data_IF_970338060733
#
_entry.id   IF_970338060733
#
_cell.length_a   1.000
_cell.length_b   1.000
_cell.length_c   1.000
_cell.angle_alpha   90.00
_cell.angle_beta   90.00
_cell.angle_gamma   90.00
#
_symmetry.space_group_name_H-M   'P 1'
#
loop_
_entity.id
_entity.type
_entity.pdbx_description
1 polymer ?
#
# COMPACT_ATOMS: atom_id res chain seq x y z
N UNK A 1 0.62 -7.96 -7.22
CA UNK A 1 -0.22 -8.79 -5.88
C UNK A 1 0.42 -7.90 -4.76
N UNK A 2 -0.62 -8.11 -3.28
CA UNK A 2 0.53 -8.21 -2.21
C UNK A 2 1.73 -9.25 -2.35
N UNK A 3 2.58 -9.26 -2.18
CA UNK A 3 3.83 -9.78 -2.35
C UNK A 3 4.67 -10.68 -3.39
N UNK A 4 4.63 -9.86 -4.25
CA UNK A 4 4.98 -10.44 -5.84
C UNK A 4 3.75 -11.25 -6.16
N UNK A 5 2.80 -12.01 -5.84
CA UNK A 5 1.51 -12.07 -6.08
C UNK A 5 1.17 -13.02 -7.71
N UNK A 6 1.22 -11.29 -8.15
CA UNK A 6 0.64 -10.86 -9.53
C UNK A 6 1.63 -10.89 -10.29
N UNK A 7 1.74 -11.82 -11.45
CA UNK A 7 3.02 -11.58 -12.49
C UNK A 7 2.43 -11.54 -14.03
N UNK A 8 3.14 -11.61 -14.56
CA UNK A 8 3.03 -11.16 -16.21
C UNK A 8 3.30 -12.28 -16.99
N UNK A 9 3.29 -13.01 -18.10
CA UNK A 9 3.78 -13.87 -18.39
C UNK A 9 4.45 -13.56 -19.63
N UNK A 10 5.68 -13.82 -19.92
CA UNK A 10 6.89 -13.55 -21.09
C UNK A 10 7.32 -14.86 -21.62
N UNK A 11 6.81 -14.54 -23.20
CA UNK A 11 7.47 -15.33 -23.90
C UNK A 11 8.54 -15.10 -24.76
N UNK A 12 9.69 -15.17 -25.00
CA UNK A 12 10.62 -15.27 -25.83
C UNK A 12 10.12 -15.44 -27.10
N UNK A 13 10.23 -14.30 -28.14
CA UNK A 13 9.38 -14.81 -29.61
C UNK A 13 11.05 -14.59 -30.50
N UNK A 14 11.95 -13.94 -30.02
CA UNK A 14 13.23 -13.70 -30.55
C UNK A 14 14.62 -12.80 -30.52
N UNK A 15 15.37 -12.32 -31.17
CA UNK A 15 16.72 -11.91 -30.59
C UNK A 15 16.76 -10.55 -30.90
N UNK A 16 17.19 -9.83 -30.39
CA UNK A 16 17.41 -7.82 -31.02
C UNK A 16 18.68 -7.12 -30.31
N UNK A 17 19.70 -7.78 -31.14
CA UNK A 17 20.93 -6.82 -29.70
C UNK A 17 20.99 -5.67 -30.28
N UNK A 18 20.77 -4.73 -31.22
CA UNK A 18 20.96 -3.90 -31.71
C UNK A 18 19.59 -2.44 -30.93
N UNK A 19 18.52 -3.52 -30.71
CA UNK A 19 17.46 -2.50 -30.33
C UNK A 19 17.43 -2.40 -28.58
N UNK A 20 17.18 -1.04 -28.41
CA UNK A 20 16.84 -0.38 -27.18
C UNK A 20 16.05 -1.06 -26.52
N UNK A 21 15.99 -1.41 -25.26
CA UNK A 21 15.13 -1.87 -24.34
C UNK A 21 14.25 -0.75 -23.77
N UNK A 22 12.86 -1.38 -24.22
CA UNK A 22 11.88 -0.66 -23.92
C UNK A 22 10.65 -1.80 -23.52
N UNK A 23 8.77 -1.45 -23.91
CA UNK A 23 7.88 -1.72 -23.90
C UNK A 23 6.84 -1.50 -24.69
N UNK A 24 6.48 -2.25 -25.61
CA UNK A 24 5.34 -1.52 -26.14
C UNK A 24 3.98 -2.00 -26.92
N UNK A 25 3.33 -1.17 -26.57
CA UNK A 25 1.44 -1.87 -26.51
C UNK A 25 1.13 -1.76 -27.78
N UNK A 26 0.82 -3.26 -27.68
CA UNK A 26 0.45 -4.35 -29.46
C UNK A 26 -1.15 -4.55 -29.93
N UNK A 27 -1.89 -4.01 -30.28
CA UNK A 27 -3.05 -4.20 -31.34
C UNK A 27 -3.01 -4.83 -32.18
N UNK A 28 -3.70 -6.07 -31.60
CA UNK A 28 -3.93 -7.41 -33.09
C UNK A 28 -5.54 -6.58 -33.46
N UNK A 29 -5.48 -6.67 -34.73
CA UNK A 29 -6.59 -5.92 -35.43
C UNK A 29 -7.54 -6.66 -35.72
N UNK A 30 -7.21 -8.60 -36.12
CA UNK A 30 -7.87 -9.53 -35.60
C UNK A 30 -8.53 -10.34 -34.53
N UNK A 31 -8.22 -10.16 -33.32
CA UNK A 31 -8.48 -10.30 -32.02
C UNK A 31 -8.41 -9.02 -31.33
N UNK A 32 -9.88 -9.01 -30.45
CA UNK A 32 -9.97 -7.39 -29.40
C UNK A 32 -9.00 -7.63 -28.22
N UNK A 33 -7.80 -8.22 -28.16
CA UNK A 33 -6.96 -8.16 -27.15
C UNK A 33 -5.43 -7.08 -27.37
N UNK A 34 -5.54 -5.95 -26.52
CA UNK A 34 -4.27 -5.49 -26.57
C UNK A 34 -3.25 -6.52 -25.74
N UNK A 35 -1.62 -6.57 -26.54
CA UNK A 35 -0.84 -7.07 -25.85
C UNK A 35 0.04 -6.06 -25.87
N UNK A 36 1.38 -6.51 -24.88
CA UNK A 36 2.93 -5.91 -25.27
C UNK A 36 3.86 -7.20 -25.37
N UNK A 37 4.81 -6.15 -26.31
CA UNK A 37 6.28 -6.85 -26.75
C UNK A 37 6.47 -6.13 -25.60
N UNK A 38 8.16 -6.53 -25.20
CA UNK A 38 8.95 -6.03 -24.32
C UNK A 38 10.78 -6.84 -25.34
N UNK A 39 11.15 -5.79 -25.23
CA UNK A 39 12.81 -5.12 -26.07
C UNK A 39 13.65 -5.45 -24.52
N UNK A 40 14.63 -6.31 -24.42
CA UNK A 40 15.29 -6.08 -23.19
C UNK A 40 16.49 -7.09 -23.15
N UNK A 41 17.75 -6.64 -22.62
CA UNK A 41 18.69 -7.10 -22.83
C UNK A 41 19.16 -7.81 -24.18
N UNK A 42 18.78 -7.34 -25.80
CA UNK A 42 18.95 -7.68 -26.80
C UNK A 42 17.96 -8.92 -26.71
N UNK A 43 17.04 -9.19 -26.41
CA UNK A 43 15.52 -10.49 -26.74
C UNK A 43 14.86 -9.62 -26.89
N UNK A 44 13.80 -10.61 -27.33
CA UNK A 44 12.63 -10.22 -27.84
C UNK A 44 11.67 -11.10 -27.20
N UNK A 45 10.33 -10.44 -26.52
CA UNK A 45 9.49 -11.11 -25.34
C UNK A 45 8.02 -10.62 -25.90
N UNK A 46 6.84 -11.64 -25.86
CA UNK A 46 5.78 -11.37 -25.81
C UNK A 46 4.73 -11.47 -24.65
N UNK A 47 4.08 -10.84 -24.49
CA UNK A 47 3.39 -11.07 -22.88
C UNK A 47 1.96 -11.96 -23.01
N UNK A 48 2.30 -12.68 -22.66
CA UNK A 48 1.17 -14.26 -23.12
C UNK A 48 -0.48 -14.28 -21.94
N UNK A 49 0.11 -13.91 -21.31
CA UNK A 49 -1.34 -13.28 -20.12
C UNK A 49 -0.42 -13.18 -18.46
N UNK A 50 -1.99 -13.11 -17.92
CA UNK A 50 -1.59 -12.44 -16.50
C UNK A 50 -1.87 -14.09 -15.98
N UNK A 51 -1.30 -14.19 -14.32
CA UNK A 51 -1.48 -14.89 -13.53
C UNK A 51 -0.62 -14.62 -12.38
N UNK A 52 -0.25 -15.49 -11.75
CA UNK A 52 0.50 -15.92 -10.00
C UNK A 52 1.99 -15.81 -10.76
N UNK A 53 2.72 -15.27 -9.84
CA UNK A 53 4.28 -15.31 -10.15
C UNK A 53 5.16 -16.17 -9.74
N UNK A 54 5.72 -16.64 -10.39
CA UNK A 54 6.89 -18.12 -10.33
C UNK A 54 6.85 -18.61 -8.59
N UNK A 55 7.37 -17.45 -7.87
CA UNK A 55 7.35 -18.13 -6.67
C UNK A 55 6.25 -17.70 -5.99
N UNK A 56 4.98 -17.42 -6.19
CA UNK A 56 4.51 -17.02 -5.50
C UNK A 56 3.29 -18.28 -4.84
N UNK A 57 2.84 -17.99 -3.20
CA UNK A 57 2.29 -18.75 -2.60
C UNK A 57 1.34 -18.13 -1.61
N UNK A 58 0.14 -17.66 -2.75
CA UNK A 58 -0.94 -16.77 -1.94
C UNK A 58 -1.41 -17.21 -0.86
N UNK A 59 -1.45 -18.64 -0.39
CA UNK A 59 -2.18 -19.06 0.96
C UNK A 59 -1.31 -18.87 2.17
N UNK A 60 0.54 -19.09 1.85
CA UNK A 60 1.08 -18.11 3.24
C UNK A 60 0.78 -16.87 3.22
N UNK A 61 0.92 -15.94 1.95
CA UNK A 61 0.74 -14.58 2.43
C UNK A 61 -0.54 -14.42 3.39
N UNK A 62 -2.04 -14.99 2.74
CA UNK A 62 -3.27 -15.13 3.66
C UNK A 62 -2.97 -15.17 4.90
N UNK A 63 -2.46 -16.60 5.05
CA UNK A 63 -2.45 -17.17 7.15
C UNK A 63 -1.72 -15.90 7.27
N UNK A 64 -0.56 -15.56 7.52
CA UNK A 64 0.25 -14.48 7.90
C UNK A 64 -0.44 -13.20 8.05
N UNK A 65 -1.43 -12.53 6.92
CA UNK A 65 -2.14 -11.57 7.39
C UNK A 65 -3.31 -11.96 8.16
N UNK A 66 -3.96 -12.98 8.38
CA UNK A 66 -4.98 -13.19 9.19
C UNK A 66 -4.81 -13.62 10.47
N UNK A 67 -3.80 -14.19 10.40
CA UNK A 67 -2.50 -14.58 11.56
C UNK A 67 -2.51 -12.70 12.60
N UNK A 68 -1.83 -12.30 11.81
CA UNK A 68 -1.82 -10.84 12.64
C UNK A 68 -3.11 -10.05 12.69
N UNK A 69 -3.51 -9.69 12.06
CA UNK A 69 -5.25 -9.45 11.88
C UNK A 69 -5.41 -9.90 13.50
N UNK A 70 -6.02 -11.02 13.44
CA UNK A 70 -7.00 -11.83 14.75
C UNK A 70 -5.63 -11.31 16.03
N UNK A 71 -4.37 -11.09 15.41
CA UNK A 71 -3.47 -11.33 16.68
C UNK A 71 -3.64 -9.26 17.10
N UNK A 72 -3.67 -8.54 16.31
CA UNK A 72 -4.04 -6.86 16.79
C UNK A 72 -5.68 -6.89 16.91
N UNK A 73 -6.27 -7.75 16.77
CA UNK A 73 -7.47 -7.87 17.19
C UNK A 73 -7.65 -8.09 19.15
N UNK A 74 -6.99 -9.46 19.13
CA UNK A 74 -6.77 -9.69 20.32
C UNK A 74 -6.48 -8.73 21.70
N UNK A 75 -5.25 -8.22 20.96
CA UNK A 75 -4.98 -6.67 21.54
C UNK A 75 -5.83 -5.56 21.91
N UNK A 76 -6.97 -5.30 20.54
CA UNK A 76 -7.77 -4.44 20.56
C UNK A 76 -8.92 -4.56 21.86
N UNK A 77 -9.34 -6.06 21.81
CA UNK A 77 -10.49 -6.70 22.90
C UNK A 77 -9.28 -6.52 24.74
N UNK A 78 -7.58 -6.59 24.53
CA UNK A 78 -7.76 -6.69 26.11
C UNK A 78 -7.19 -4.86 26.47
N UNK A 79 -6.79 -4.11 25.82
CA UNK A 79 -7.00 -2.86 26.13
C UNK A 79 -8.93 -2.52 26.27
N UNK A 80 -9.57 -3.08 25.52
CA UNK A 80 -10.86 -2.93 26.02
C UNK A 80 -11.41 -1.39 24.64
N UNK A 81 -12.94 -1.78 24.57
CA UNK A 81 -13.45 -0.86 24.11
C UNK A 81 -13.18 0.60 24.96
N UNK A 82 -13.30 1.81 23.78
CA UNK A 82 -13.21 3.37 24.35
C UNK A 82 -11.36 3.56 24.90
N UNK A 83 -10.65 2.19 24.91
CA UNK A 83 -8.96 2.69 25.09
C UNK A 83 -8.52 2.61 23.79
N UNK A 84 -8.92 2.32 22.69
CA UNK A 84 -7.66 2.18 21.44
C UNK A 84 -8.80 3.39 20.53
N UNK A 85 -7.65 3.76 19.38
CA UNK A 85 -8.28 4.74 19.25
C UNK A 85 -8.21 4.63 17.42
N UNK A 86 -7.26 3.87 16.83
CA UNK A 86 -5.99 3.79 15.81
C UNK A 86 -5.24 2.53 15.25
N UNK A 87 -5.89 1.68 14.37
CA UNK A 87 -5.12 0.70 13.78
C UNK A 87 -4.16 1.20 12.63
N UNK A 88 -2.68 0.38 12.64
CA UNK A 88 -2.53 0.32 11.23
C UNK A 88 -1.72 -1.22 11.35
N UNK A 89 -2.00 -2.40 10.00
CA UNK A 89 -1.10 -3.26 10.02
C UNK A 89 -0.75 -4.14 11.36
N UNK A 90 0.41 -3.35 12.39
CA UNK A 90 0.82 -3.51 13.23
C UNK A 90 1.12 -2.80 14.36
N UNK A 91 0.39 -1.54 14.41
CA UNK A 91 0.28 -0.67 15.39
C UNK A 91 -1.33 -0.58 16.31
N UNK A 92 -1.35 0.29 17.26
CA UNK A 92 -2.15 0.70 17.83
C UNK A 92 -2.14 1.63 17.98
N UNK A 93 -2.87 2.87 18.32
CA UNK A 93 -3.04 3.94 19.45
C UNK A 93 -4.19 3.70 20.23
N UNK A 94 -3.29 4.11 21.42
CA UNK A 94 -4.11 3.69 22.81
C UNK A 94 -3.90 4.67 24.19
N UNK A 95 -5.17 4.66 24.47
CA UNK A 95 -4.98 5.97 25.90
C UNK A 95 -4.09 5.25 27.00
N UNK A 96 -4.19 5.38 28.47
CA UNK A 96 -3.48 5.10 28.96
C UNK A 96 -3.67 4.21 29.73
N UNK A 97 -5.09 3.68 29.94
CA UNK A 97 -5.91 2.45 30.60
C UNK A 97 -5.75 1.93 29.23
N UNK A 98 -5.53 2.12 28.32
CA UNK A 98 -5.17 0.85 27.51
C UNK A 98 -3.89 0.23 27.39
N UNK A 99 -3.02 0.98 27.35
CA UNK A 99 -1.29 0.86 27.58
C UNK A 99 -1.53 -0.34 28.96
N UNK A 100 -1.63 0.18 29.83
CA UNK A 100 -2.03 -0.88 31.53
C UNK A 100 -1.88 -2.11 31.22
N UNK A 101 -3.58 -2.07 30.15
CA UNK A 101 -4.16 -3.39 30.25
C UNK A 101 -3.48 -4.29 29.26
N UNK A 102 -2.15 -3.57 28.49
CA UNK A 102 -1.09 -4.19 27.59
C UNK A 102 0.26 -4.11 27.90
N UNK A 103 0.24 -3.97 29.66
CA UNK A 103 1.58 -4.03 29.64
C UNK A 103 2.22 -5.72 29.66
N UNK A 104 1.67 -6.69 29.92
CA UNK A 104 2.23 -7.73 29.80
C UNK A 104 2.66 -8.45 28.39
N UNK A 105 2.04 -8.17 27.50
CA UNK A 105 3.22 -7.78 26.01
C UNK A 105 3.73 -6.82 25.76
N UNK A 106 4.17 -6.16 26.41
CA UNK A 106 5.47 -4.91 26.51
C UNK A 106 6.93 -5.37 26.47
N UNK A 107 7.25 -5.62 25.27
CA UNK A 107 8.51 -6.62 25.38
C UNK A 107 9.59 -5.85 23.95
N UNK A 108 10.36 -4.83 24.25
CA UNK A 108 11.49 -4.63 22.65
C UNK A 108 11.99 -6.12 22.70
N UNK A 109 12.83 -6.83 23.43
CA UNK A 109 13.32 -8.03 22.68
C UNK A 109 12.85 -9.62 22.34
N UNK A 110 11.99 -9.36 22.39
CA UNK A 110 11.30 -10.78 22.34
C UNK A 110 10.46 -10.77 20.57
N UNK A 111 10.65 -11.55 19.81
CA UNK A 111 9.82 -11.86 18.54
C UNK A 111 8.44 -12.01 19.38
N UNK A 112 7.30 -10.80 18.09
CA UNK A 112 5.98 -10.66 18.52
C UNK A 112 5.71 -9.68 19.82
N UNK A 113 6.86 -9.27 20.50
CA UNK A 113 6.64 -8.32 21.60
C UNK A 113 6.09 -7.14 21.24
N UNK A 114 5.56 -6.07 21.41
CA UNK A 114 4.78 -5.20 21.93
C UNK A 114 5.54 -3.79 22.33
N UNK A 115 6.14 -2.78 21.43
CA UNK A 115 7.24 -1.87 22.07
C UNK A 115 6.52 -0.36 21.95
N UNK A 116 6.64 0.49 22.70
CA UNK A 116 5.80 1.84 22.72
C UNK A 116 6.56 2.66 22.27
N UNK A 117 6.09 3.17 20.77
CA UNK A 117 7.24 3.96 19.67
C UNK A 117 6.83 5.54 20.29
N UNK A 118 5.82 5.29 20.58
CA UNK A 118 5.72 7.52 20.65
C UNK A 118 4.66 7.77 22.29
N UNK A 119 4.66 8.69 22.31
CA UNK A 119 3.29 9.22 23.71
C UNK A 119 3.27 10.52 23.18
N UNK A 120 2.01 11.09 23.05
CA UNK A 120 1.42 12.20 23.21
C UNK A 120 -0.26 12.73 23.72
N UNK A 121 -0.40 13.84 24.49
CA UNK A 121 -1.46 14.30 25.09
C UNK A 121 -2.60 14.90 24.02
N UNK A 122 -1.95 14.52 22.84
CA UNK A 122 -3.09 14.83 21.38
C UNK A 122 -2.91 13.85 20.40
N UNK A 123 -4.15 13.21 20.31
CA UNK A 123 -4.33 13.05 18.69
C UNK A 123 -5.37 13.62 17.64
N UNK A 124 -5.17 13.73 16.72
CA UNK A 124 -6.23 14.22 15.38
C UNK A 124 -5.99 13.21 14.49
N UNK A 125 -7.41 12.19 14.03
CA UNK A 125 -7.53 10.80 13.19
C UNK A 125 -8.14 11.82 11.90
N UNK A 126 -7.70 12.03 11.04
CA UNK A 126 -8.73 12.55 9.85
C UNK A 126 -9.07 10.80 8.96
N UNK A 127 -8.12 10.17 8.90
CA UNK A 127 -8.70 8.81 7.87
C UNK A 127 -7.80 8.19 7.69
N UNK A 128 -7.89 7.03 7.27
CA UNK A 128 -6.60 5.69 6.82
C UNK A 128 -5.32 6.58 6.87
N UNK A 129 -4.51 6.26 7.79
CA UNK A 129 -3.02 7.08 7.14
C UNK A 129 -2.95 8.47 7.06
N UNK A 130 -4.10 8.50 7.84
CA UNK A 130 -4.35 10.53 7.70
C UNK A 130 -4.09 11.06 8.94
N UNK A 131 -3.42 11.08 9.86
CA UNK A 131 -3.33 11.56 11.21
C UNK A 131 -2.36 12.41 11.79
N UNK A 132 -2.77 13.05 13.07
CA UNK A 132 -1.44 13.43 13.37
C UNK A 132 -1.74 13.58 15.06
N UNK A 133 -0.05 12.48 15.64
CA UNK A 133 -0.09 12.46 16.59
C UNK A 133 1.13 13.40 17.52
N UNK A 134 0.51 14.49 18.35
CA UNK A 134 2.51 15.00 18.40
C UNK A 134 2.67 15.96 17.87
N UNK A 135 4.00 15.82 17.75
CA UNK A 135 4.56 16.83 16.24
C UNK A 135 4.59 15.86 15.03
N UNK A 136 4.27 14.52 15.46
CA UNK A 136 4.19 13.41 13.68
C UNK A 136 3.08 13.60 13.02
N UNK A 137 2.92 13.80 11.99
CA UNK A 137 2.41 14.11 11.03
C UNK A 137 2.12 13.03 10.27
N UNK A 138 1.23 12.06 9.51
CA UNK A 138 1.61 10.84 8.97
C UNK A 138 -0.04 11.21 7.75
N UNK A 139 0.72 11.44 6.43
CA UNK A 139 -0.29 11.55 5.45
C UNK A 139 0.02 10.47 4.19
N UNK A 140 -1.03 9.54 3.93
CA UNK A 140 -0.85 8.47 2.81
C UNK A 140 -0.29 9.33 1.57
N UNK A 141 0.41 8.60 0.93
CA UNK A 141 0.95 9.17 -0.31
C UNK A 141 1.57 10.49 -0.77
N UNK A 142 1.53 11.68 0.56
CA UNK A 142 2.12 12.69 0.29
C UNK A 142 3.92 12.52 1.32
N UNK A 143 4.91 12.67 0.92
CA UNK A 143 6.10 12.32 1.36
C UNK A 143 6.39 13.77 2.80
N UNK A 144 7.19 13.23 3.34
CA UNK A 144 7.53 14.49 4.53
C UNK A 144 8.09 15.61 3.85
N UNK A 145 8.93 15.83 2.48
CA UNK A 145 9.58 16.71 1.55
C UNK A 145 8.58 17.48 0.83
N UNK A 146 7.12 16.80 0.28
CA UNK A 146 6.25 17.38 -0.45
C UNK A 146 5.68 18.92 -0.19
N UNK A 147 5.62 19.49 -1.60
CA UNK A 147 5.40 21.40 -0.96
C UNK A 147 4.20 21.37 -1.07
N UNK A 148 3.27 21.63 0.04
CA UNK A 148 2.09 22.00 -0.42
C UNK A 148 2.23 23.33 -1.28
N UNK A 149 1.74 23.47 -2.87
CA UNK A 149 1.14 24.62 -3.39
C UNK A 149 0.06 25.19 -3.13
N UNK A 150 -1.48 24.79 -2.73
CA UNK A 150 -2.43 24.95 -2.26
C UNK A 150 -2.58 24.22 -1.45
N UNK A 151 -3.82 24.74 -0.48
CA UNK A 151 -4.64 24.01 0.42
C UNK A 151 -5.42 22.60 -0.15
N UNK A 152 -4.26 21.31 0.41
CA UNK A 152 -5.07 19.65 0.10
C UNK A 152 -4.27 19.83 -1.16
N UNK A 153 -3.43 20.28 -2.04
CA UNK A 153 -2.72 19.92 -3.61
C UNK A 153 -1.43 20.18 -3.12
N UNK A 154 -0.48 18.86 -3.30
CA UNK A 154 1.11 18.70 -2.80
C UNK A 154 1.49 18.71 -4.02
N UNK A 155 3.16 18.71 -4.30
CA UNK A 155 3.57 18.26 -5.24
C UNK A 155 4.86 17.78 -4.65
N UNK A 156 5.32 16.50 -5.30
CA UNK A 156 6.53 15.64 -4.74
C UNK A 156 7.01 15.15 -5.73
N UNK A 157 7.99 14.69 -5.77
CA UNK A 157 9.00 13.76 -6.52
C UNK A 157 8.35 12.21 -7.09
N UNK A 158 8.29 12.25 -8.28
CA UNK A 158 8.24 10.93 -8.58
C UNK A 158 9.48 9.89 -9.35
N UNK A 159 9.67 9.13 -8.79
CA UNK A 159 10.65 8.42 -8.75
C UNK A 159 10.55 7.41 -9.87
N UNK A 160 11.12 7.10 -11.26
CA UNK A 160 10.48 6.06 -12.31
C UNK A 160 11.01 4.91 -11.80
N UNK A 161 9.67 3.41 -11.69
CA UNK A 161 10.28 2.24 -11.32
C UNK A 161 10.70 1.40 -13.22
N UNK A 162 11.29 0.43 -12.83
CA UNK A 162 11.86 0.02 -13.94
C UNK A 162 10.65 -0.18 -15.00
N UNK A 163 9.67 -0.47 -14.82
CA UNK A 163 8.62 -0.59 -15.79
C UNK A 163 8.44 0.59 -16.17
N UNK A 164 8.09 1.53 -15.54
CA UNK A 164 8.27 3.08 -16.08
C UNK A 164 9.06 3.63 -16.91
N UNK A 165 10.59 3.01 -17.08
CA UNK A 165 11.47 3.73 -17.59
C UNK A 165 11.62 2.71 -19.03
N UNK A 166 11.22 1.53 -19.26
CA UNK A 166 10.88 0.65 -20.31
C UNK A 166 9.39 1.22 -21.65
N UNK A 167 8.67 1.58 -20.38
CA UNK A 167 7.50 2.42 -20.80
C UNK A 167 7.62 3.76 -21.81
N UNK A 168 9.12 4.21 -21.26
CA UNK A 168 9.31 5.60 -21.63
C UNK A 168 10.16 5.44 -22.96
N UNK A 169 10.48 4.83 -23.17
CA UNK A 169 11.08 4.14 -24.61
C UNK A 169 12.71 4.58 -24.36
N UNK A 170 13.05 5.41 -23.19
CA UNK A 170 14.64 5.68 -22.88
C UNK A 170 15.04 5.04 -21.32
N UNK A 171 15.42 3.76 -20.84
CA UNK A 171 15.44 3.24 -20.08
C UNK A 171 17.04 3.59 -19.83
N UNK A 172 17.85 3.98 -19.82
CA UNK A 172 19.18 4.37 -20.21
C UNK A 172 19.02 5.92 -19.23
N UNK A 173 17.91 6.77 -19.70
CA UNK A 173 18.39 7.50 -18.67
C UNK A 173 17.30 8.12 -17.51
N UNK A 174 17.48 7.72 -16.11
CA UNK A 174 17.18 8.15 -15.18
C UNK A 174 16.32 9.56 -14.45
N UNK A 175 15.35 9.44 -15.18
CA UNK A 175 15.12 11.33 -14.57
C UNK A 175 14.13 11.26 -13.47
N UNK A 176 13.85 11.86 -12.26
CA UNK A 176 13.49 11.97 -11.37
C UNK A 176 12.44 13.43 -11.75
N UNK A 177 11.05 13.02 -12.28
CA UNK A 177 9.86 13.90 -12.50
C UNK A 177 8.85 14.33 -11.72
N UNK A 178 7.85 15.22 -11.42
CA UNK A 178 7.20 15.70 -10.52
C UNK A 178 5.90 15.22 -10.31
N UNK A 179 5.29 15.36 -9.29
CA UNK A 179 3.71 14.32 -9.49
C UNK A 179 3.09 15.33 -8.75
N UNK A 180 1.77 15.88 -9.29
CA UNK A 180 0.78 16.63 -8.26
C UNK A 180 -0.26 15.54 -7.36
N UNK A 181 -0.22 15.89 -5.91
CA UNK A 181 -1.40 14.84 -5.22
C UNK A 181 -2.80 15.75 -4.53
N UNK A 182 -3.74 15.33 -4.64
CA UNK A 182 -4.68 15.77 -4.12
C UNK A 182 -5.46 15.23 -3.00
N UNK A 183 -5.00 15.52 -1.72
CA UNK A 183 -5.58 14.82 -0.21
C UNK A 183 -7.10 15.24 -0.78
N UNK A 184 -7.73 14.60 -0.95
CA UNK A 184 -9.28 14.43 -0.13
C UNK A 184 -9.05 13.41 1.33
N UNK A 185 -10.03 14.10 2.24
CA UNK A 185 -10.35 13.35 3.56
C UNK A 185 -11.68 13.20 3.68
N UNK A 186 -12.66 12.86 2.57
CA UNK A 186 -13.56 11.83 2.68
C UNK A 186 -13.32 10.59 2.78
N UNK A 187 -14.54 10.33 3.91
CA UNK A 187 -14.25 8.78 4.37
C UNK A 187 -14.99 7.78 3.81
N UNK A 188 -14.67 6.91 3.07
CA UNK A 188 -15.46 6.26 2.27
C UNK A 188 -15.69 4.68 2.02
N UNK A 189 -14.96 3.93 3.29
CA UNK A 189 -14.71 2.65 4.53
C UNK A 189 -16.20 1.98 5.04
N UNK A 190 -16.81 2.70 5.39
CA UNK A 190 -17.73 2.59 6.68
C UNK A 190 -18.85 4.18 6.62
N UNK A 191 -19.60 3.97 7.86
CA UNK A 191 -20.25 5.10 8.25
C UNK A 191 -19.71 5.84 9.36
N UNK A 192 -19.65 7.08 9.58
CA UNK A 192 -18.74 7.48 10.39
C UNK A 192 -20.02 8.22 11.35
N UNK A 193 -19.50 7.85 13.05
CA UNK A 193 -20.61 8.30 13.79
C UNK A 193 -20.38 9.80 14.27
N UNK A 194 -20.94 10.33 14.96
CA UNK A 194 -20.61 11.95 15.12
C UNK A 194 -19.45 11.18 16.64
N UNK A 195 -19.46 10.86 17.32
CA UNK A 195 -17.93 10.76 18.16
C UNK A 195 -16.94 9.63 17.63
N UNK A 196 -16.99 9.82 16.21
CA UNK A 196 -15.67 9.15 15.16
C UNK A 196 -15.78 7.94 15.03
N UNK A 197 -16.56 7.28 16.05
CA UNK A 197 -16.37 5.27 15.57
C UNK A 197 -17.08 5.21 14.09
N UNK A 198 -16.12 4.21 13.41
CA UNK A 198 -16.45 3.91 12.09
C UNK A 198 -17.22 2.53 12.18
N UNK A 199 -18.21 2.40 11.66
CA UNK A 199 -19.15 1.14 11.50
C UNK A 199 -19.02 0.28 9.87
N UNK A 200 -18.85 -0.59 9.51
CA UNK A 200 -18.96 -1.45 8.43
C UNK A 200 -20.31 -1.11 7.73
N UNK A 201 -19.80 -0.78 6.61
CA UNK A 201 -21.36 -1.38 5.63
C UNK A 201 -21.56 -2.37 5.73
N UNK A 202 -23.07 -2.28 6.26
CA UNK A 202 -23.89 -3.89 6.00
C UNK A 202 -24.24 -3.87 4.74
N UNK A 203 -24.17 -4.84 3.78
CA UNK A 203 -24.94 -5.20 2.67
C UNK A 203 -26.11 -5.64 3.29
N UNK A 204 -27.44 -5.30 3.00
CA UNK A 204 -28.39 -6.04 2.60
C UNK A 204 -28.72 -7.66 2.08
N UNK A 205 -28.42 -8.71 3.09
CA UNK A 205 -28.61 -9.90 2.84
C UNK A 205 -29.76 -10.11 2.21
N UNK A 206 -30.28 -10.16 0.71
CA UNK A 206 -30.92 -10.55 -0.25
C UNK A 206 -32.17 -10.88 1.19
N UNK A 207 -33.26 -10.43 1.00
CA UNK A 207 -34.20 -11.00 2.43
C UNK A 207 -34.87 -12.15 0.89
#
# INVERSE_FOLDING_TARGET
GKFGQKGENWRKIGDCPNERDREELVFNMGGRRVTKIRYLLGELFIMTGHGESFDSFPAIAAHVTAYARMYLWSLMQQAGYGNYFYCDTDSLIVNEAGLCRLQNHLCTKSLGGIKKENESTSVKLRGLKDYSFGSKNVVKGIRKNAIEITKGVFQQEQWPSFRGLLRSGDPDTYTVGTTTKHLNREYTKGEVSPDGVVTPFVFADSL
#
